data_IF_019667947918
#
_entry.id   IF_019667947918
#
_cell.length_a   1.000
_cell.length_b   1.000
_cell.length_c   1.000
_cell.angle_alpha   90.00
_cell.angle_beta   90.00
_cell.angle_gamma   90.00
#
_symmetry.space_group_name_H-M   'P 1'
#
loop_
_entity.id
_entity.type
_entity.pdbx_description
1 polymer ?
#
# COMPACT_ATOMS: atom_id res chain seq x y z
N UNK A 1 -16.42 1.85 5.80
CA UNK A 1 -16.45 3.05 7.38
C UNK A 1 -15.30 4.30 6.49
N UNK A 2 -15.81 5.78 6.52
CA UNK A 2 -15.24 6.74 5.93
C UNK A 2 -14.14 7.24 7.11
N UNK A 3 -13.01 6.97 7.81
CA UNK A 3 -12.09 7.27 8.88
C UNK A 3 -11.37 9.09 7.89
N UNK A 4 -11.03 10.07 9.09
CA UNK A 4 -10.26 11.17 8.77
C UNK A 4 -9.28 11.31 10.20
N UNK A 5 -8.38 11.00 10.15
CA UNK A 5 -7.31 11.09 11.31
C UNK A 5 -6.62 11.73 11.10
N UNK A 6 -5.40 12.46 12.37
CA UNK A 6 -4.02 12.47 12.48
C UNK A 6 -3.36 12.11 13.48
N UNK A 7 -3.13 11.10 14.27
CA UNK A 7 -2.39 10.77 14.98
C UNK A 7 -1.06 10.60 14.52
N UNK A 8 0.59 10.57 15.42
CA UNK A 8 1.16 10.16 14.87
C UNK A 8 1.35 8.56 14.71
N UNK A 9 0.96 7.62 15.10
CA UNK A 9 1.18 6.24 15.26
C UNK A 9 -0.58 5.88 14.92
N UNK A 10 -0.38 4.81 13.72
CA UNK A 10 -2.09 4.52 13.16
C UNK A 10 -1.82 3.29 12.74
N UNK A 11 -2.28 1.92 14.16
CA UNK A 11 -2.58 1.13 13.83
C UNK A 11 -3.93 -0.07 13.63
N UNK A 12 -4.41 -0.64 12.65
CA UNK A 12 -5.28 -1.40 12.53
C UNK A 12 -5.11 -2.82 12.25
N UNK A 13 -5.71 -3.77 13.77
CA UNK A 13 -5.84 -5.36 13.22
C UNK A 13 -7.02 -5.72 13.32
N UNK A 14 -7.58 -6.54 12.11
CA UNK A 14 -8.45 -7.06 12.07
C UNK A 14 -8.56 -8.20 10.70
N UNK A 15 -9.69 -9.12 10.79
CA UNK A 15 -9.68 -10.22 10.00
C UNK A 15 -10.46 -9.52 8.39
N UNK A 16 -11.21 -8.69 8.31
CA UNK A 16 -11.43 -7.96 6.76
C UNK A 16 -11.63 -6.75 7.14
N UNK A 17 -11.39 -6.01 6.14
CA UNK A 17 -11.22 -4.44 6.07
C UNK A 17 -11.86 -3.97 4.94
N UNK A 18 -13.13 -3.40 5.03
CA UNK A 18 -14.06 -2.61 3.86
C UNK A 18 -13.94 -1.20 4.23
N UNK A 19 -13.15 -0.31 4.07
CA UNK A 19 -13.32 1.04 4.09
C UNK A 19 -12.44 2.06 3.16
N UNK A 20 -12.78 3.29 3.18
CA UNK A 20 -12.22 4.25 2.86
C UNK A 20 -11.41 5.42 3.90
N UNK A 21 -10.28 5.51 3.32
CA UNK A 21 -9.18 6.31 4.38
C UNK A 21 -8.79 6.99 4.21
N UNK A 22 -8.72 8.57 4.77
CA UNK A 22 -8.01 9.98 4.72
C UNK A 22 -7.38 9.61 6.12
N UNK A 23 -5.90 10.05 6.11
CA UNK A 23 -5.04 9.50 7.06
C UNK A 23 -3.51 10.60 6.58
N UNK A 24 -2.97 11.10 7.72
CA UNK A 24 -1.79 11.89 7.89
C UNK A 24 -1.25 10.87 9.47
N UNK A 25 -0.06 10.49 8.70
CA UNK A 25 0.30 10.17 10.35
C UNK A 25 1.76 9.74 10.26
N UNK A 26 2.87 9.74 11.06
CA UNK A 26 4.76 9.34 10.62
C UNK A 26 4.53 7.95 10.43
N UNK A 27 3.39 7.04 11.09
CA UNK A 27 3.91 5.60 10.84
C UNK A 27 2.09 5.11 10.70
N UNK A 28 1.75 4.32 9.48
CA UNK A 28 0.69 3.64 9.34
C UNK A 28 0.73 1.87 9.66
N UNK A 29 0.47 1.32 9.81
CA UNK A 29 0.30 -0.38 10.06
C UNK A 29 -1.13 -1.25 9.99
N UNK A 30 -1.38 -1.42 8.80
CA UNK A 30 -2.19 -2.15 8.89
C UNK A 30 -2.22 -3.71 9.10
N UNK A 31 -2.43 -4.56 9.97
CA UNK A 31 -2.67 -5.64 9.94
C UNK A 31 -3.55 -6.96 9.33
N UNK A 32 -3.90 -7.56 8.81
CA UNK A 32 -5.70 -8.42 8.89
C UNK A 32 -5.17 -9.54 7.47
N UNK A 33 -6.39 -10.16 6.93
CA UNK A 33 -6.31 -10.91 6.26
C UNK A 33 -6.83 -10.53 4.64
N UNK A 34 -7.95 -9.61 4.85
CA UNK A 34 -8.23 -9.34 3.67
C UNK A 34 -8.15 -7.79 3.11
N UNK A 35 -8.34 -7.42 2.75
CA UNK A 35 -8.38 -5.73 2.27
C UNK A 35 -9.13 -5.62 1.43
N UNK A 36 -10.42 -4.51 1.09
CA UNK A 36 -10.80 -4.08 0.04
C UNK A 36 -10.72 -2.72 0.86
N UNK A 37 -10.19 -1.57 0.03
CA UNK A 37 -9.42 -0.74 0.74
C UNK A 37 -9.20 0.60 -0.74
N UNK A 38 -10.28 1.07 -0.25
CA UNK A 38 -9.38 2.91 -1.27
C UNK A 38 -8.72 3.86 0.07
N UNK A 39 -7.30 4.16 -0.29
CA UNK A 39 -7.03 4.90 0.74
C UNK A 39 -6.32 6.15 -0.02
N UNK A 40 -6.21 7.48 0.99
CA UNK A 40 -5.32 8.39 0.25
C UNK A 40 -4.87 8.86 2.02
N UNK A 41 -3.67 8.49 1.89
CA UNK A 41 -2.76 8.36 2.91
C UNK A 41 -1.17 9.34 2.46
N UNK A 42 -0.77 10.07 3.99
CA UNK A 42 0.42 10.91 3.96
C UNK A 42 1.07 10.46 4.90
N UNK A 43 2.23 9.75 5.35
CA UNK A 43 2.97 8.92 6.16
C UNK A 43 4.31 8.85 5.75
N UNK A 44 5.64 9.03 6.49
CA UNK A 44 6.99 8.78 6.62
C UNK A 44 7.16 7.53 6.33
N UNK A 45 6.35 6.77 6.60
CA UNK A 45 6.54 4.93 7.02
C UNK A 45 5.19 4.08 6.85
N UNK A 46 4.74 3.43 5.57
CA UNK A 46 3.87 3.04 5.98
C UNK A 46 4.28 1.14 5.52
N UNK A 47 3.43 0.60 6.27
CA UNK A 47 3.15 -1.30 6.21
C UNK A 47 2.37 -1.85 6.37
N UNK A 48 1.62 -2.79 5.21
CA UNK A 48 0.62 -3.70 5.41
C UNK A 48 0.69 -4.61 5.36
N UNK A 49 0.81 -5.74 6.24
CA UNK A 49 0.52 -7.04 5.96
C UNK A 49 -0.90 -7.53 5.60
N UNK A 50 -1.30 -8.67 5.19
CA UNK A 50 -2.32 -9.92 4.95
C UNK A 50 -2.33 -10.73 3.98
N UNK A 51 -3.18 -11.29 3.58
CA UNK A 51 -3.22 -12.15 2.90
C UNK A 51 -4.10 -11.96 1.47
N UNK A 52 -5.19 -10.90 1.47
CA UNK A 52 -6.06 -10.89 0.02
C UNK A 52 -5.68 -9.31 -0.12
N UNK A 53 -5.21 -8.72 -0.76
CA UNK A 53 -5.45 -7.32 -1.50
C UNK A 53 -6.19 -6.47 -2.21
N UNK A 54 -7.14 -5.79 -2.31
CA UNK A 54 -7.98 -5.38 -3.48
C UNK A 54 -7.90 -4.03 -2.87
N UNK A 55 -6.89 -3.37 -3.41
CA UNK A 55 -7.05 -2.05 -3.11
C UNK A 55 -6.67 -0.58 -4.30
N UNK A 56 -7.00 0.18 -4.00
CA UNK A 56 -6.67 1.76 -4.77
C UNK A 56 -6.51 2.50 -3.87
N UNK A 57 -4.86 3.17 -4.06
CA UNK A 57 -4.26 3.37 -3.22
C UNK A 57 -4.01 4.94 -4.07
N UNK A 58 -3.50 5.91 -3.26
CA UNK A 58 -3.10 6.77 -3.50
C UNK A 58 -1.70 7.63 -2.00
N UNK A 59 -0.72 7.39 -2.13
CA UNK A 59 0.71 7.40 -0.93
C UNK A 59 0.93 8.29 -1.30
N UNK A 60 1.43 9.08 -0.13
CA UNK A 60 2.33 9.63 -0.14
C UNK A 60 3.39 8.96 0.95
N UNK A 61 4.92 8.51 0.47
CA UNK A 61 5.23 8.42 1.40
C UNK A 61 6.99 7.70 1.75
N UNK A 62 8.20 8.54 2.65
CA UNK A 62 8.90 8.06 2.37
C UNK A 62 9.43 6.23 2.16
N UNK A 63 9.19 5.51 2.83
CA UNK A 63 9.07 3.98 2.97
C UNK A 63 7.90 3.44 2.69
N UNK A 64 7.19 2.75 1.87
CA UNK A 64 6.44 2.05 1.68
C UNK A 64 6.68 -0.18 1.50
N UNK A 65 5.65 -0.37 2.31
CA UNK A 65 5.91 -1.83 2.53
C UNK A 65 4.78 -2.45 2.07
N UNK A 66 4.80 -3.36 1.02
CA UNK A 66 3.47 -4.41 0.89
C UNK A 66 3.95 -6.25 1.32
N UNK A 67 3.35 -6.87 2.23
CA UNK A 67 3.29 -7.88 2.22
C UNK A 67 2.26 -9.03 2.25
N UNK A 68 2.05 -9.71 1.40
CA UNK A 68 1.21 -10.43 1.50
C UNK A 68 1.48 -11.67 0.25
N UNK A 69 0.39 -12.81 0.24
CA UNK A 69 0.52 -13.92 -0.84
C UNK A 69 -0.11 -13.03 -2.28
N UNK A 70 -1.35 -12.73 -2.14
CA UNK A 70 -2.30 -12.02 -3.76
C UNK A 70 -2.33 -10.55 -3.08
N UNK A 71 -2.04 -9.93 -4.58
CA UNK A 71 -2.33 -8.75 -4.83
C UNK A 71 -3.58 -8.40 -6.17
N UNK A 72 -4.40 -7.44 -6.12
CA UNK A 72 -4.82 -7.36 -7.00
C UNK A 72 -4.74 -5.53 -6.56
N UNK A 73 -4.37 -4.51 -7.39
CA UNK A 73 -4.15 -3.10 -7.00
C UNK A 73 -3.70 -2.07 -8.10
N UNK A 74 -4.59 -0.91 -7.64
CA UNK A 74 -4.49 0.00 -8.38
C UNK A 74 -3.69 1.54 -7.63
N UNK A 75 -2.37 1.72 -7.82
CA UNK A 75 -1.23 2.17 -7.10
C UNK A 75 -0.92 3.76 -7.45
N UNK A 76 -1.46 4.49 -7.13
CA UNK A 76 -0.53 6.08 -7.67
C UNK A 76 0.60 6.45 -6.19
N UNK A 77 1.64 5.83 -6.59
CA UNK A 77 2.80 6.33 -5.12
C UNK A 77 3.85 7.16 -5.47
N UNK A 78 3.78 8.37 -4.33
CA UNK A 78 5.10 9.20 -4.14
C UNK A 78 5.89 8.32 -3.51
N UNK A 79 7.15 7.46 -3.80
CA UNK A 79 7.85 7.34 -2.68
C UNK A 79 9.34 6.98 -2.55
N UNK A 80 10.19 7.38 -1.44
CA UNK A 80 11.78 7.13 -1.68
C UNK A 80 12.14 5.73 -1.98
N UNK A 81 11.11 4.65 -1.51
CA UNK A 81 11.66 3.76 -1.04
C UNK A 81 10.49 2.80 -1.05
N UNK A 82 10.22 2.09 -2.31
CA UNK A 82 8.95 0.91 -2.52
C UNK A 82 9.12 -0.55 -2.19
N UNK A 83 8.47 -1.31 -1.22
CA UNK A 83 8.97 -2.69 -1.53
C UNK A 83 7.84 -3.60 -1.44
N UNK A 84 7.37 -4.53 -2.68
CA UNK A 84 6.49 -5.66 -2.43
C UNK A 84 6.96 -6.77 -2.31
N UNK A 85 6.27 -7.63 -1.63
CA UNK A 85 6.61 -9.05 -1.51
C UNK A 85 5.29 -10.29 -1.08
N UNK A 86 5.49 -10.95 -2.31
CA UNK A 86 4.08 -11.93 -2.45
C UNK A 86 4.30 -12.67 -3.35
N UNK A 87 3.28 -13.48 -3.84
CA UNK A 87 3.32 -14.67 -4.59
C UNK A 87 2.86 -14.46 -6.12
N UNK A 88 1.70 -13.94 -6.30
CA UNK A 88 1.02 -13.13 -7.26
C UNK A 88 0.61 -11.51 -7.26
N UNK A 89 0.55 -11.22 -8.09
CA UNK A 89 0.73 -9.71 -8.46
C UNK A 89 -0.32 -9.63 -9.30
N UNK A 90 -1.33 -8.92 -9.41
CA UNK A 90 -2.41 -8.19 -10.47
C UNK A 90 -2.49 -6.59 -10.43
N UNK A 91 -1.46 -5.77 -11.27
CA UNK A 91 -1.10 -4.18 -10.94
C UNK A 91 -1.24 -3.34 -11.55
N UNK A 92 -1.80 -2.11 -11.56
CA UNK A 92 -1.57 -0.86 -11.87
C UNK A 92 -0.85 0.73 -11.41
N UNK A 93 0.38 0.65 -11.66
CA UNK A 93 1.38 1.22 -11.06
C UNK A 93 1.66 2.60 -11.70
N UNK A 94 1.25 3.77 -10.76
CA UNK A 94 1.79 4.91 -11.28
C UNK A 94 2.70 5.58 -10.28
N UNK A 95 4.06 5.43 -10.70
CA UNK A 95 5.31 5.59 -9.02
C UNK A 95 6.13 6.73 -9.41
N UNK A 96 6.52 7.34 -8.69
CA UNK A 96 7.75 8.24 -8.44
C UNK A 96 8.39 7.43 -6.91
N UNK A 97 9.73 7.03 -7.45
CA UNK A 97 10.84 6.61 -6.62
C UNK A 97 11.68 6.45 -6.88
N UNK A 98 12.70 6.41 -5.91
CA UNK A 98 14.20 6.29 -5.91
C UNK A 98 14.32 4.98 -5.98
N UNK A 99 13.86 3.99 -5.59
CA UNK A 99 14.29 2.04 -5.24
C UNK A 99 12.81 1.64 -5.27
N UNK A 100 12.28 0.97 -6.22
CA UNK A 100 11.58 -0.05 -6.20
C UNK A 100 11.84 -1.33 -6.22
N UNK A 101 11.29 -2.03 -5.19
CA UNK A 101 11.86 -3.56 -5.27
C UNK A 101 10.37 -4.59 -4.99
N UNK A 102 10.79 -5.38 -6.24
CA UNK A 102 9.03 -6.54 -6.31
C UNK A 102 9.73 -7.86 -6.27
N UNK A 103 8.98 -8.69 -5.52
CA UNK A 103 9.56 -10.21 -5.56
C UNK A 103 8.07 -10.62 -4.92
N UNK A 104 8.34 -11.95 -5.75
CA UNK A 104 7.38 -12.55 -6.06
C UNK A 104 7.28 -13.65 -7.59
N UNK A 105 6.67 -14.96 -7.46
CA UNK A 105 6.52 -15.56 -8.65
C UNK A 105 5.80 -15.42 -10.10
N UNK A 106 4.31 -14.62 -9.67
CA UNK A 106 3.81 -14.47 -11.16
C UNK A 106 3.29 -12.65 -10.77
N UNK A 107 3.24 -12.21 -12.24
CA UNK A 107 3.54 -10.62 -12.50
C UNK A 107 2.87 -10.44 -13.44
N UNK A 108 1.53 -9.72 -13.30
CA UNK A 108 0.65 -8.82 -14.38
C UNK A 108 0.80 -7.33 -14.19
N UNK A 109 1.49 -6.52 -14.71
CA UNK A 109 1.75 -5.38 -13.60
C UNK A 109 1.84 -4.38 -15.47
N UNK A 110 0.88 -3.68 -15.17
CA UNK A 110 0.98 -1.99 -16.21
C UNK A 110 1.90 -0.92 -15.43
N UNK A 111 3.15 -0.59 -15.48
CA UNK A 111 4.12 0.54 -14.95
C UNK A 111 3.84 1.35 -15.76
N UNK A 112 3.89 2.60 -15.04
CA UNK A 112 4.92 3.99 -15.49
C UNK A 112 5.11 4.44 -14.29
N UNK A 113 6.47 4.56 -14.64
CA UNK A 113 7.85 4.64 -13.86
C UNK A 113 8.27 6.42 -14.21
N UNK A 114 8.19 6.83 -13.23
CA UNK A 114 9.02 8.17 -13.03
C UNK A 114 10.15 8.04 -12.08
N UNK A 115 11.21 8.04 -12.60
CA UNK A 115 12.33 8.10 -11.85
C UNK A 115 12.42 9.87 -11.77
N UNK A 116 13.28 10.53 -10.73
CA UNK A 116 13.79 12.04 -10.49
C UNK A 116 15.26 11.43 -10.66
#
# INVERSE_FOLDING_TARGET
>A
MKLNLQPEVMMLLGAEYRMKLNLQSEVMMLLGVEYRMKLNLQSEVMMLLGAEYRMKLNLQSEVMMLLGPEYRMKLNLQSEVMMLLGAEYRMKLNLQSEVMMLLGAEYRMKLNLQSE
#
